data_IF_713360579382
#
_entry.id   IF_713360579382
#
_cell.length_a   1.000
_cell.length_b   1.000
_cell.length_c   1.000
_cell.angle_alpha   90.00
_cell.angle_beta   90.00
_cell.angle_gamma   90.00
#
_symmetry.space_group_name_H-M   'P 1'
#
loop_
_entity.id
_entity.type
_entity.pdbx_description
1 polymer ?
#
# COMPACT_ATOMS: atom_id res chain seq x y z
N UNK A 1 29.83 -11.49 41.74
CA UNK A 1 28.90 -11.36 40.64
C UNK A 1 27.48 -10.16 40.98
N UNK A 2 27.27 -9.44 39.79
CA UNK A 2 26.29 -8.25 39.73
C UNK A 2 27.59 -6.97 39.72
N UNK A 3 27.33 -5.86 38.99
CA UNK A 3 26.71 -5.87 37.56
C UNK A 3 27.32 -4.67 36.91
N UNK A 4 27.94 -4.51 35.64
CA UNK A 4 28.34 -3.49 35.35
C UNK A 4 27.28 -2.57 34.01
N UNK A 5 27.20 -1.43 34.56
CA UNK A 5 26.68 -0.30 33.24
C UNK A 5 27.21 0.71 33.21
N UNK A 6 28.26 1.08 32.02
CA UNK A 6 28.70 1.92 31.81
C UNK A 6 27.58 2.95 31.09
N UNK A 7 27.78 4.20 31.78
CA UNK A 7 27.44 5.44 31.12
C UNK A 7 27.97 5.76 29.34
N UNK A 8 27.10 5.85 28.27
CA UNK A 8 27.66 6.51 27.62
C UNK A 8 26.08 7.15 26.62
N UNK A 9 26.16 8.12 26.84
CA UNK A 9 25.67 9.33 26.25
C UNK A 9 26.23 9.62 25.04
N UNK A 10 26.15 9.89 23.76
CA UNK A 10 26.49 10.28 23.17
C UNK A 10 25.19 11.25 21.80
N UNK A 11 24.98 12.33 22.01
CA UNK A 11 23.87 12.80 21.24
C UNK A 11 24.01 13.23 19.91
N UNK A 12 23.88 12.86 18.63
CA UNK A 12 23.80 12.83 17.37
C UNK A 12 22.41 12.92 16.34
N UNK A 13 21.80 14.24 16.85
CA UNK A 13 21.22 15.13 15.65
C UNK A 13 19.69 14.21 15.10
N UNK A 14 18.80 14.52 15.82
CA UNK A 14 17.64 15.32 15.45
C UNK A 14 17.17 15.06 13.81
N UNK A 15 15.80 14.46 13.39
CA UNK A 15 15.27 14.25 12.28
C UNK A 15 14.87 13.05 11.59
N UNK A 16 14.53 11.71 12.18
CA UNK A 16 14.09 10.79 11.80
C UNK A 16 12.87 9.68 12.71
N UNK A 17 12.28 11.05 13.34
CA UNK A 17 10.91 10.09 14.16
C UNK A 17 9.59 10.41 13.81
N UNK A 18 9.03 10.14 12.49
CA UNK A 18 8.07 9.65 11.66
C UNK A 18 8.22 8.51 10.65
N UNK A 19 9.11 8.25 9.97
CA UNK A 19 9.13 7.32 8.57
C UNK A 19 8.60 6.03 9.26
N UNK A 20 9.24 5.78 10.61
CA UNK A 20 9.20 4.24 10.75
C UNK A 20 8.16 3.75 11.00
N UNK A 21 7.14 4.41 11.91
CA UNK A 21 5.78 4.17 11.70
C UNK A 21 4.64 3.95 10.59
N UNK A 22 5.00 4.60 9.59
CA UNK A 22 4.32 4.36 7.88
C UNK A 22 4.34 3.13 7.46
N UNK A 23 5.82 2.67 7.78
CA UNK A 23 6.38 1.37 7.04
C UNK A 23 5.91 0.33 7.23
N UNK A 24 5.56 -0.09 8.50
CA UNK A 24 4.57 -1.38 9.36
C UNK A 24 3.87 -1.35 9.00
N UNK A 25 2.67 -0.88 8.23
CA UNK A 25 1.11 -0.69 8.19
C UNK A 25 1.30 -1.62 6.99
N UNK A 26 1.45 -1.67 6.04
CA UNK A 26 1.52 -2.10 4.62
C UNK A 26 1.79 -3.94 4.79
N UNK A 27 2.83 -3.72 5.68
CA UNK A 27 3.70 -5.02 5.72
C UNK A 27 2.58 -6.74 6.57
N UNK A 28 2.01 -5.98 6.69
CA UNK A 28 0.23 -6.81 7.49
C UNK A 28 -0.21 -7.20 7.24
N UNK A 29 -0.48 -6.63 5.33
CA UNK A 29 -1.65 -6.62 5.00
C UNK A 29 -1.72 -7.46 3.51
N UNK A 30 -1.07 -8.03 3.05
CA UNK A 30 -0.93 -9.22 1.80
C UNK A 30 -0.85 -8.20 0.73
N UNK A 31 -0.08 -7.56 0.54
CA UNK A 31 0.16 -6.54 -0.41
C UNK A 31 2.06 -6.91 -0.49
N UNK A 32 2.13 -6.98 -2.26
CA UNK A 32 1.33 -6.46 -3.05
C UNK A 32 0.15 -7.79 -3.65
N UNK A 33 -0.77 -7.33 -3.97
CA UNK A 33 -1.97 -8.67 -4.55
C UNK A 33 -0.95 -9.45 -5.65
N UNK A 34 -1.03 -10.71 -5.44
CA UNK A 34 0.21 -11.48 -5.98
C UNK A 34 -1.06 -12.98 -6.21
N UNK A 35 -1.78 -12.79 -5.78
CA UNK A 35 -3.40 -14.42 -6.66
C UNK A 35 -4.54 -13.60 -6.38
N UNK A 36 -5.76 -14.97 -6.14
CA UNK A 36 -6.94 -14.43 -6.28
C UNK A 36 -7.60 -14.31 -4.39
N UNK A 37 -6.71 -14.74 -3.89
CA UNK A 37 -6.96 -15.35 -2.39
C UNK A 37 -6.62 -14.35 -1.53
N UNK A 38 -5.51 -13.50 -2.12
CA UNK A 38 -5.20 -11.92 -1.58
C UNK A 38 -5.84 -10.76 -2.65
N UNK A 39 -6.48 -10.92 -3.20
CA UNK A 39 -7.34 -9.87 -3.84
C UNK A 39 -8.85 -9.92 -3.07
N UNK A 40 -9.54 -11.19 -2.64
CA UNK A 40 -10.83 -11.32 -2.52
C UNK A 40 -10.16 -11.04 -0.94
N UNK A 41 -9.28 -11.09 -0.36
CA UNK A 41 -9.36 -10.70 0.90
C UNK A 41 -9.24 -8.94 1.36
N UNK A 42 -8.32 -8.58 0.44
CA UNK A 42 -8.68 -7.21 0.10
C UNK A 42 -9.99 -6.68 -0.35
N UNK A 43 -10.44 -6.87 -1.28
CA UNK A 43 -11.19 -6.46 -1.56
C UNK A 43 -12.53 -6.72 -0.25
N UNK A 44 -13.15 -7.90 0.24
CA UNK A 44 -13.45 -7.96 1.78
C UNK A 44 -13.51 -6.57 2.59
N UNK A 45 -11.65 -6.86 2.82
CA UNK A 45 -11.21 -5.55 3.72
C UNK A 45 -11.91 -4.07 2.97
N UNK A 46 -11.96 -3.70 2.35
CA UNK A 46 -12.21 -2.90 1.58
C UNK A 46 -13.78 -2.38 1.34
N UNK A 47 -14.76 -3.04 2.52
CA UNK A 47 -16.28 -2.49 2.64
C UNK A 47 -15.98 -1.93 3.55
N UNK A 48 -15.03 -1.78 4.86
CA UNK A 48 -14.85 -1.08 5.55
C UNK A 48 -14.53 0.01 5.74
N UNK A 49 -15.32 1.14 5.91
CA UNK A 49 -14.89 2.74 5.73
C UNK A 49 -13.65 3.28 6.65
N UNK A 50 -13.24 2.70 7.45
CA UNK A 50 -12.21 2.71 8.48
C UNK A 50 -11.34 2.40 7.67
N UNK A 51 -11.27 1.30 7.38
CA UNK A 51 -10.17 0.86 6.36
C UNK A 51 -9.82 1.48 4.93
N UNK A 52 -10.89 1.77 4.13
CA UNK A 52 -10.82 2.37 3.26
C UNK A 52 -10.70 4.09 3.42
N UNK A 53 -10.27 4.55 4.14
CA UNK A 53 -9.85 5.85 4.97
C UNK A 53 -8.31 5.71 4.98
N UNK A 54 -7.40 4.71 5.87
CA UNK A 54 -6.57 4.33 6.29
C UNK A 54 -5.34 4.17 4.59
N UNK A 55 -5.62 3.30 3.97
CA UNK A 55 -5.57 2.49 2.57
C UNK A 55 -5.49 3.86 1.85
N UNK A 56 -6.29 4.62 1.45
CA UNK A 56 -6.37 5.94 0.78
C UNK A 56 -5.41 6.40 1.06
N UNK A 57 -5.28 7.14 2.46
CA UNK A 57 -4.19 8.11 2.92
C UNK A 57 -2.79 7.82 2.76
N UNK A 58 -2.66 6.28 2.85
CA UNK A 58 -1.11 5.54 2.78
C UNK A 58 -1.06 5.88 1.35
N UNK A 59 -2.12 5.80 -0.05
CA UNK A 59 -1.39 5.68 -1.19
C UNK A 59 -1.35 7.13 -1.73
N UNK A 60 -1.73 8.05 -1.13
CA UNK A 60 -2.03 9.51 -1.19
C UNK A 60 -0.21 10.02 -1.14
N UNK A 61 0.18 9.28 -0.14
CA UNK A 61 1.63 9.33 0.41
C UNK A 61 3.14 9.00 -0.51
N UNK A 62 1.71 8.48 -1.51
CA UNK A 62 2.99 7.61 -2.59
C UNK A 62 2.72 8.33 -4.08
N UNK A 63 2.40 10.27 -3.71
CA UNK A 63 2.50 10.73 -5.37
C UNK A 63 3.53 11.00 -5.63
N UNK A 64 3.72 11.17 -7.06
CA UNK A 64 4.71 11.10 -7.83
C UNK A 64 4.63 12.78 -8.03
N UNK A 65 5.94 13.30 -9.30
CA UNK A 65 6.14 14.75 -9.88
C UNK A 65 4.51 14.58 -10.80
N UNK A 66 4.36 13.64 -11.53
CA UNK A 66 3.14 14.08 -12.70
C UNK A 66 2.06 12.35 -12.16
N UNK A 67 0.87 12.25 -12.53
CA UNK A 67 -0.29 12.04 -12.38
C UNK A 67 -0.35 10.09 -12.91
N UNK A 68 0.73 10.51 -14.02
CA UNK A 68 0.97 8.98 -14.32
C UNK A 68 2.28 8.25 -13.48
N UNK A 69 2.60 8.90 -12.69
CA UNK A 69 3.88 8.82 -12.18
C UNK A 69 3.45 8.18 -10.70
N UNK A 70 1.85 8.70 -10.15
CA UNK A 70 1.55 8.86 -8.91
C UNK A 70 0.79 7.57 -9.18
N UNK A 71 -0.10 7.12 -10.28
CA UNK A 71 -0.65 6.26 -10.37
C UNK A 71 0.26 5.13 -10.50
N UNK A 72 0.94 5.03 -11.37
CA UNK A 72 2.09 3.85 -11.27
C UNK A 72 2.39 3.41 -9.92
N UNK A 73 3.32 4.54 -9.14
CA UNK A 73 3.44 4.08 -7.91
C UNK A 73 2.67 3.22 -6.72
N UNK A 74 1.34 4.30 -6.90
CA UNK A 74 -0.18 3.81 -6.14
C UNK A 74 -0.11 2.02 -6.59
N UNK A 75 -0.11 1.86 -7.98
CA UNK A 75 -0.33 0.46 -8.93
C UNK A 75 0.48 -0.43 -8.16
N UNK A 76 2.13 0.00 -8.67
CA UNK A 76 3.25 -1.08 -7.72
C UNK A 76 3.45 -1.67 -6.18
N UNK A 77 2.23 -0.42 -5.20
CA UNK A 77 2.51 -1.09 -4.35
C UNK A 77 1.40 -2.22 -4.14
N UNK A 78 0.12 -1.99 -4.64
CA UNK A 78 -1.39 -2.74 -4.49
C UNK A 78 -1.12 -4.08 -5.06
N UNK A 79 -0.66 -3.93 -6.44
CA UNK A 79 -0.67 -5.19 -7.65
C UNK A 79 1.03 -5.69 -7.52
N UNK A 80 1.18 -6.83 -7.82
CA UNK A 80 2.35 -7.35 -8.56
C UNK A 80 1.74 -7.40 -9.74
N UNK A 81 2.93 -7.08 -10.86
CA UNK A 81 2.98 -6.88 -12.19
C UNK A 81 2.55 -8.32 -12.89
N UNK A 82 2.57 -8.97 -12.70
CA UNK A 82 2.38 -10.32 -13.03
C UNK A 82 1.39 -10.67 -13.14
N UNK A 83 0.41 -10.39 -11.45
CA UNK A 83 -0.46 -10.54 -12.09
C UNK A 83 -2.05 -10.04 -12.20
N UNK A 84 -1.33 -8.25 -12.14
CA UNK A 84 -2.22 -7.68 -12.82
C UNK A 84 -2.56 -7.97 -14.46
N UNK A 85 -1.33 -8.73 -15.02
CA UNK A 85 -1.85 -8.63 -16.31
C UNK A 85 -2.92 -9.51 -16.57
N UNK A 86 -3.67 -10.25 -15.38
CA UNK A 86 -5.05 -10.90 -15.49
C UNK A 86 -6.15 -10.05 -16.06
N UNK A 87 -6.48 -8.61 -15.31
CA UNK A 87 -6.92 -7.45 -15.42
C UNK A 87 -6.87 -6.96 -16.39
N UNK A 88 -8.07 -5.83 -17.02
CA UNK A 88 -7.98 -5.18 -17.68
C UNK A 88 -8.87 -4.02 -17.26
N UNK A 89 -8.94 -2.61 -17.46
CA UNK A 89 -9.61 -1.44 -17.00
C UNK A 89 -11.31 -2.16 -17.79
N UNK A 90 -11.61 -2.52 -18.83
CA UNK A 90 -13.10 -2.93 -19.03
C UNK A 90 -13.19 -4.38 -19.07
N UNK A 91 -12.12 -5.15 -18.79
CA UNK A 91 -12.40 -6.85 -19.26
C UNK A 91 -12.13 -6.82 -20.38
N UNK A 92 -10.99 -6.56 -20.84
CA UNK A 92 -10.67 -6.92 -22.87
C UNK A 92 -9.98 -8.10 -22.99
N UNK A 93 -10.66 -8.82 -23.96
CA UNK A 93 -9.96 -10.18 -23.95
C UNK A 93 -10.11 -11.38 -23.07
N UNK A 94 -11.12 -11.70 -22.47
CA UNK A 94 -11.84 -12.39 -21.51
C UNK A 94 -10.55 -12.16 -20.22
N UNK A 95 -10.11 -11.19 -20.16
CA UNK A 95 -9.78 -10.09 -18.06
C UNK A 95 -10.36 -10.14 -17.50
N UNK A 96 -9.86 -10.26 -16.02
CA UNK A 96 -11.32 -9.48 -15.43
C UNK A 96 -10.79 -8.08 -15.48
N UNK A 97 -12.88 -7.65 -15.16
CA UNK A 97 -12.61 -6.33 -14.97
C UNK A 97 -12.03 -5.63 -14.06
N UNK A 98 -11.17 -4.44 -14.17
CA UNK A 98 -10.50 -3.78 -13.01
C UNK A 98 -11.53 -2.96 -12.46
N UNK A 99 -12.27 -1.62 -13.09
CA UNK A 99 -12.98 -0.74 -12.74
C UNK A 99 -13.81 -1.29 -11.92
N UNK A 100 -14.56 -2.54 -11.63
CA UNK A 100 -16.26 -3.16 -10.66
C UNK A 100 -15.42 -3.23 -9.49
N UNK A 101 -13.45 -3.61 -9.57
CA UNK A 101 -12.86 -3.65 -8.03
C UNK A 101 -13.42 -2.65 -7.24
N UNK A 102 -13.27 -2.50 -5.92
CA UNK A 102 -13.43 -1.29 -5.23
C UNK A 102 -11.36 -0.81 -4.49
N UNK A 103 -11.11 -1.93 -4.87
CA UNK A 103 -9.12 -1.73 -5.18
C UNK A 103 -9.31 -0.24 -6.27
N UNK A 104 -9.83 -0.52 -7.49
CA UNK A 104 -9.81 0.79 -8.15
C UNK A 104 -10.17 1.90 -7.80
N UNK A 105 -11.81 1.65 -7.18
CA UNK A 105 -12.13 2.99 -6.70
C UNK A 105 -11.33 3.68 -5.57
N UNK A 106 -10.82 3.11 -4.72
CA UNK A 106 -9.82 3.88 -3.84
C UNK A 106 -8.26 4.68 -4.92
N UNK A 107 -8.20 3.92 -5.34
CA UNK A 107 -6.50 4.19 -6.35
C UNK A 107 -7.08 5.81 -6.92
N UNK A 108 -8.74 5.59 -7.54
CA UNK A 108 -9.20 7.13 -8.02
C UNK A 108 -9.12 8.67 -6.86
N UNK A 109 -9.78 7.88 -5.72
CA UNK A 109 -9.90 8.40 -4.44
C UNK A 109 -8.66 9.22 -3.84
N UNK A 110 -7.54 8.54 -3.78
CA UNK A 110 -5.91 8.65 -3.29
C UNK A 110 -5.14 9.49 -4.32
N UNK A 111 -5.70 10.20 -5.59
CA UNK A 111 -4.99 10.82 -6.50
C UNK A 111 -5.81 12.31 -6.49
#
# INVERSE_FOLDING_TARGET
MLENVNNICSELDVTKHSNLTAVSVLNNENLPISNEATINNFEMSLESSAYIDKVVSKLSLSVGKTIPETIRRMMQKLFVDDWLRNYSYIGFKGKNKFSSLHSCKILFEAV
#
